data_IF_539014228736
#
_entry.id   IF_539014228736
#
_cell.length_a   1.000
_cell.length_b   1.000
_cell.length_c   1.000
_cell.angle_alpha   90.00
_cell.angle_beta   90.00
_cell.angle_gamma   90.00
#
_symmetry.space_group_name_H-M   'P 1'
#
loop_
_entity.id
_entity.type
_entity.pdbx_description
1 polymer ?
#
# COMPACT_ATOMS: atom_id res chain seq x y z
N UNK A 1 42.85 -40.00 -3.35
CA UNK A 1 41.55 -38.88 -4.12
C UNK A 1 41.76 -38.07 -5.38
N UNK A 2 41.20 -38.53 -6.40
CA UNK A 2 41.42 -38.12 -7.74
C UNK A 2 41.54 -36.29 -7.75
N UNK A 3 42.33 -35.44 -7.83
CA UNK A 3 42.05 -34.31 -8.34
C UNK A 3 41.20 -33.90 -9.72
N UNK A 4 41.16 -34.71 -10.29
CA UNK A 4 40.11 -34.88 -11.99
C UNK A 4 39.09 -34.69 -11.49
N UNK A 5 38.28 -35.36 -10.77
CA UNK A 5 37.03 -35.44 -10.28
C UNK A 5 36.27 -34.71 -9.11
N UNK A 6 37.08 -33.15 -8.62
CA UNK A 6 36.58 -32.11 -8.01
C UNK A 6 36.93 -31.37 -8.72
N UNK A 7 37.52 -30.99 -10.09
CA UNK A 7 37.26 -30.38 -11.29
C UNK A 7 36.12 -30.28 -12.00
N UNK A 8 35.92 -31.70 -12.38
CA UNK A 8 34.54 -32.08 -12.87
C UNK A 8 33.22 -31.75 -12.43
N UNK A 9 33.30 -31.92 -10.98
CA UNK A 9 32.26 -31.49 -10.03
C UNK A 9 32.08 -29.96 -9.85
N UNK A 10 32.98 -29.42 -9.85
CA UNK A 10 32.83 -27.51 -10.15
C UNK A 10 32.72 -27.30 -11.42
N UNK A 11 33.22 -27.70 -12.36
CA UNK A 11 32.69 -27.55 -13.77
C UNK A 11 30.77 -27.66 -14.02
N UNK A 12 30.38 -28.60 -13.70
CA UNK A 12 29.01 -29.37 -13.17
C UNK A 12 28.05 -27.99 -12.16
N UNK A 13 28.72 -28.06 -11.73
CA UNK A 13 27.97 -26.80 -10.92
C UNK A 13 28.17 -25.89 -11.39
N UNK A 14 28.84 -25.45 -12.04
CA UNK A 14 29.16 -23.91 -13.01
C UNK A 14 28.40 -23.78 -14.12
N UNK A 15 27.71 -25.07 -14.47
CA UNK A 15 27.14 -25.53 -16.12
C UNK A 15 25.68 -25.31 -15.55
N UNK A 16 25.44 -25.95 -14.58
CA UNK A 16 23.73 -26.18 -14.10
C UNK A 16 23.13 -25.02 -13.57
N UNK A 17 23.59 -23.55 -13.41
CA UNK A 17 23.36 -22.85 -12.69
C UNK A 17 22.68 -21.39 -14.14
N UNK A 18 23.23 -21.51 -15.24
CA UNK A 18 22.62 -20.93 -16.55
C UNK A 18 21.80 -21.36 -17.22
N UNK A 19 20.81 -22.73 -16.77
CA UNK A 19 19.93 -22.97 -17.62
C UNK A 19 18.61 -22.24 -17.73
N UNK A 20 18.81 -20.97 -18.98
CA UNK A 20 18.15 -20.30 -19.26
C UNK A 20 16.76 -20.92 -19.40
N UNK A 21 15.59 -20.64 -18.55
CA UNK A 21 14.43 -20.57 -18.66
C UNK A 21 13.57 -19.87 -19.21
N UNK A 22 13.41 -20.42 -20.50
CA UNK A 22 12.68 -19.60 -21.69
C UNK A 22 11.95 -19.95 -21.60
N UNK A 23 10.98 -18.38 -20.77
CA UNK A 23 9.83 -18.12 -20.52
C UNK A 23 8.91 -18.08 -21.69
N UNK A 24 7.83 -19.12 -22.02
CA UNK A 24 7.56 -19.52 -23.19
C UNK A 24 6.30 -18.19 -22.91
N UNK A 25 6.41 -17.49 -24.30
CA UNK A 25 5.51 -16.06 -24.17
C UNK A 25 4.80 -16.39 -25.14
N UNK A 26 3.79 -15.20 -24.36
CA UNK A 26 1.73 -15.53 -24.66
C UNK A 26 1.36 -16.68 -24.15
N UNK A 27 1.89 -17.58 -23.01
CA UNK A 27 1.07 -18.76 -21.79
C UNK A 27 0.91 -17.32 -21.03
N UNK A 28 -0.55 -18.00 -20.85
CA UNK A 28 -1.51 -17.63 -19.74
C UNK A 28 -0.86 -18.23 -18.55
N UNK A 29 -0.05 -17.57 -17.92
CA UNK A 29 0.31 -18.55 -16.45
C UNK A 29 -0.62 -17.59 -15.16
N UNK A 30 -1.52 -18.47 -14.53
CA UNK A 30 -2.39 -17.44 -13.08
C UNK A 30 -3.38 -16.38 -14.20
N UNK A 31 -3.89 -16.37 -15.24
CA UNK A 31 -4.36 -14.50 -15.29
C UNK A 31 -3.54 -14.10 -15.66
N UNK A 32 -2.31 -14.29 -15.86
CA UNK A 32 -1.10 -12.77 -16.47
C UNK A 32 -0.56 -13.05 -17.75
N UNK A 33 -0.68 -12.60 -18.71
CA UNK A 33 0.37 -13.00 -19.75
C UNK A 33 1.94 -12.21 -19.95
N UNK A 34 2.95 -12.74 -20.61
CA UNK A 34 4.32 -12.34 -20.38
C UNK A 34 4.67 -12.34 -21.67
N UNK A 35 5.36 -10.97 -22.20
CA UNK A 35 5.82 -11.00 -23.40
C UNK A 35 7.60 -10.18 -23.37
N UNK A 36 8.16 -10.28 -24.31
CA UNK A 36 9.64 -9.38 -24.51
C UNK A 36 9.20 -7.85 -24.48
N UNK A 37 9.65 -7.27 -23.64
CA UNK A 37 8.78 -5.94 -23.62
C UNK A 37 9.62 -5.06 -24.84
N UNK A 38 10.70 -5.68 -25.54
CA UNK A 38 11.66 -4.84 -26.83
C UNK A 38 10.69 -5.46 -27.74
N UNK A 39 9.83 -5.98 -27.95
CA UNK A 39 9.06 -6.46 -29.08
C UNK A 39 7.90 -5.76 -29.10
N UNK A 40 7.07 -5.41 -28.02
CA UNK A 40 6.23 -4.97 -26.80
C UNK A 40 6.10 -3.25 -27.29
N UNK A 41 7.41 -2.94 -27.11
CA UNK A 41 7.34 -1.03 -26.87
C UNK A 41 7.28 -0.99 -28.40
N UNK A 42 7.94 -1.54 -29.31
CA UNK A 42 7.42 -1.19 -30.92
C UNK A 42 6.32 -0.84 -31.29
N UNK A 43 5.81 -0.90 -30.62
CA UNK A 43 3.66 -1.46 -30.96
C UNK A 43 3.17 -0.71 -30.21
N UNK A 44 1.98 0.12 -30.78
CA UNK A 44 0.84 0.42 -30.01
C UNK A 44 0.36 -0.62 -29.03
N UNK A 45 0.37 -0.75 -27.67
CA UNK A 45 -0.32 -1.23 -26.65
C UNK A 45 -1.49 -1.55 -26.74
N UNK A 46 -2.28 -2.55 -27.29
CA UNK A 46 -3.57 -2.81 -27.28
C UNK A 46 -4.33 -4.19 -26.47
N UNK A 47 -3.81 -4.32 -25.48
CA UNK A 47 -3.73 -5.79 -24.36
C UNK A 47 -4.66 -5.19 -23.64
N UNK A 48 -4.79 -4.08 -22.98
CA UNK A 48 -5.64 -3.51 -21.91
C UNK A 48 -7.28 -3.00 -22.78
N UNK A 49 -8.62 -3.73 -22.33
CA UNK A 49 -9.64 -3.45 -22.85
C UNK A 49 -10.35 -1.82 -23.41
N UNK A 50 -10.01 -1.17 -22.57
CA UNK A 50 -10.64 0.36 -22.31
C UNK A 50 -9.71 1.52 -23.17
N UNK A 51 -8.61 1.26 -23.28
CA UNK A 51 -7.11 2.02 -23.20
C UNK A 51 -5.83 1.40 -24.27
N UNK A 52 -5.98 2.23 -25.47
CA UNK A 52 -4.45 1.82 -26.48
C UNK A 52 -3.48 3.02 -26.12
N UNK A 53 -2.10 3.03 -26.46
CA UNK A 53 -1.66 3.54 -26.24
C UNK A 53 0.11 3.25 -26.71
N UNK A 54 1.11 4.36 -27.14
CA UNK A 54 2.16 4.01 -27.17
C UNK A 54 3.36 3.74 -25.97
N UNK A 55 4.10 3.21 -25.72
CA UNK A 55 5.15 3.21 -24.47
C UNK A 55 6.19 4.40 -24.64
N UNK A 56 6.47 5.15 -23.87
CA UNK A 56 7.82 6.46 -23.63
C UNK A 56 9.00 5.57 -24.40
N UNK A 57 9.86 6.77 -25.14
CA UNK A 57 11.03 6.40 -25.68
C UNK A 57 11.73 5.50 -24.95
N UNK A 58 12.01 5.86 -23.94
CA UNK A 58 12.68 4.69 -22.75
C UNK A 58 12.61 3.65 -22.72
N UNK A 59 11.24 3.12 -22.91
CA UNK A 59 11.22 1.65 -23.08
C UNK A 59 10.98 1.01 -24.18
N UNK A 60 11.34 1.32 -25.39
CA UNK A 60 11.33 1.60 -27.22
C UNK A 60 12.58 0.99 -27.12
N UNK A 61 13.87 1.59 -26.19
CA UNK A 61 14.79 0.98 -26.32
C UNK A 61 15.44 -0.19 -24.97
N UNK A 62 14.39 -1.02 -25.31
CA UNK A 62 14.77 -2.01 -23.60
C UNK A 62 15.30 -3.15 -24.85
N UNK A 63 16.73 -3.61 -24.17
CA UNK A 63 16.98 -4.77 -24.84
C UNK A 63 16.48 -6.02 -24.67
N UNK A 64 15.99 -7.01 -25.96
CA UNK A 64 15.46 -8.13 -25.85
C UNK A 64 15.99 -9.35 -25.00
N UNK A 65 15.19 -9.17 -23.56
CA UNK A 65 15.46 -10.40 -22.81
C UNK A 65 14.29 -11.34 -22.16
N UNK A 66 14.81 -12.66 -22.08
CA UNK A 66 13.96 -13.63 -21.42
C UNK A 66 13.83 -13.40 -19.84
N UNK A 67 12.83 -12.17 -19.73
CA UNK A 67 12.28 -12.02 -18.46
C UNK A 67 11.26 -10.91 -18.22
N UNK A 68 10.15 -11.18 -17.59
CA UNK A 68 8.97 -10.86 -17.23
C UNK A 68 8.49 -9.17 -17.32
N UNK A 69 9.38 -8.42 -18.28
CA UNK A 69 9.49 -7.14 -18.44
C UNK A 69 7.90 -6.47 -19.08
N UNK A 70 7.23 -6.97 -19.74
CA UNK A 70 6.18 -6.76 -19.72
C UNK A 70 5.24 -7.87 -19.18
N UNK A 71 4.21 -7.37 -18.39
CA UNK A 71 3.26 -8.43 -18.01
C UNK A 71 2.01 -7.70 -18.39
N UNK A 72 0.75 -8.34 -18.36
CA UNK A 72 -0.77 -8.29 -18.51
C UNK A 72 -1.44 -9.00 -17.79
N UNK A 73 -2.29 -8.44 -16.49
CA UNK A 73 -3.24 -9.39 -16.21
C UNK A 73 -4.52 -8.86 -16.46
N UNK A 74 -5.40 -10.04 -17.41
CA UNK A 74 -6.16 -10.11 -17.71
C UNK A 74 -7.48 -10.16 -16.76
N UNK A 75 -7.41 -10.47 -15.35
CA UNK A 75 -8.44 -10.49 -14.62
C UNK A 75 -8.54 -9.03 -14.08
N UNK A 76 -7.58 -8.64 -13.67
CA UNK A 76 -7.58 -7.09 -13.52
C UNK A 76 -7.79 -5.56 -14.16
N UNK A 77 -7.42 -6.18 -15.46
CA UNK A 77 -7.00 -5.41 -16.16
C UNK A 77 -6.06 -4.04 -16.42
N UNK A 78 -4.70 -4.66 -16.09
CA UNK A 78 -3.34 -4.31 -15.24
C UNK A 78 -2.27 -4.75 -16.05
N UNK A 79 -1.50 -3.55 -17.17
CA UNK A 79 -0.69 -4.00 -17.07
C UNK A 79 0.65 -3.10 -16.43
N UNK A 80 1.94 -3.85 -16.88
CA UNK A 80 3.10 -3.27 -15.94
C UNK A 80 3.88 -3.60 -17.14
N UNK A 81 5.00 -2.75 -17.18
CA UNK A 81 6.08 -2.63 -17.91
C UNK A 81 7.18 -2.36 -17.29
N UNK A 82 8.77 -2.78 -16.73
CA UNK A 82 9.72 -2.42 -16.26
C UNK A 82 11.09 -2.90 -16.77
N UNK A 83 12.01 -1.47 -16.72
CA UNK A 83 13.72 -1.58 -17.02
C UNK A 83 14.07 -1.94 -16.08
N UNK A 84 14.38 -3.66 -16.30
CA UNK A 84 15.34 -3.90 -14.80
C UNK A 84 16.78 -3.31 -14.65
N UNK A 85 17.81 -3.35 -13.58
CA UNK A 85 18.90 -2.81 -13.63
C UNK A 85 19.56 -3.21 -12.01
N UNK A 86 20.63 -3.09 -11.75
CA UNK A 86 21.09 -2.94 -10.63
C UNK A 86 21.49 -1.62 -10.17
N UNK A 87 21.60 -1.36 -8.66
CA UNK A 87 21.59 -0.07 -8.21
C UNK A 87 22.52 -0.74 -7.09
N UNK A 88 23.63 -0.22 -6.89
CA UNK A 88 24.74 -0.35 -5.71
C UNK A 88 25.90 0.57 -4.94
N UNK A 89 25.75 0.33 -3.53
CA UNK A 89 26.45 0.76 -3.04
C UNK A 89 27.77 0.43 -2.34
N UNK A 90 28.72 0.13 -1.79
CA UNK A 90 29.64 0.04 -1.13
C UNK A 90 28.99 -1.46 -0.31
N UNK A 91 28.17 -1.14 0.44
CA UNK A 91 27.80 -1.96 1.56
C UNK A 91 25.98 -3.10 0.87
N UNK A 92 25.93 -2.61 -0.06
CA UNK A 92 24.31 -3.17 -0.27
C UNK A 92 24.18 -3.24 -1.67
N UNK A 93 23.31 -4.01 -2.27
CA UNK A 93 23.07 -4.28 -3.72
C UNK A 93 21.26 -4.50 -3.94
N UNK A 94 20.91 -3.77 -4.89
CA UNK A 94 19.16 -4.08 -5.21
C UNK A 94 19.47 -4.01 -6.70
N UNK A 95 18.66 -5.05 -7.13
CA UNK A 95 18.82 -6.00 -8.03
C UNK A 95 16.63 -5.93 -8.34
N UNK A 96 16.63 -4.81 -9.81
CA UNK A 96 15.56 -5.07 -9.94
C UNK A 96 14.38 -3.92 -11.13
N UNK A 97 13.53 -3.73 -10.91
CA UNK A 97 13.47 -2.01 -12.07
C UNK A 97 14.07 -0.98 -11.70
N UNK A 98 14.70 -0.52 -12.50
CA UNK A 98 15.19 1.16 -12.53
C UNK A 98 13.84 2.10 -12.94
N UNK A 99 13.27 1.56 -14.05
CA UNK A 99 12.34 2.48 -14.52
C UNK A 99 10.89 1.14 -14.87
N UNK A 100 9.78 1.43 -14.32
CA UNK A 100 8.74 0.89 -14.51
C UNK A 100 7.13 1.72 -14.83
N UNK A 101 6.40 1.34 -15.55
CA UNK A 101 5.46 2.18 -15.06
C UNK A 101 3.91 0.72 -15.01
N UNK A 102 3.15 1.12 -14.30
CA UNK A 102 1.75 0.60 -14.53
C UNK A 102 0.67 1.11 -14.51
N UNK A 103 -0.51 0.93 -15.64
CA UNK A 103 -1.79 1.21 -16.58
C UNK A 103 -2.98 0.20 -15.65
N UNK A 104 -3.99 0.80 -15.27
CA UNK A 104 -4.79 0.33 -14.98
C UNK A 104 -5.80 0.76 -15.14
N UNK A 105 -7.09 0.14 -15.86
CA UNK A 105 -8.05 0.76 -16.43
C UNK A 105 -9.61 -0.07 -16.15
N UNK A 106 -9.38 -0.67 -14.72
CA UNK A 106 -10.31 -1.90 -14.67
C UNK A 106 -10.87 -1.36 -13.03
N UNK A 107 -11.67 -1.79 -12.08
CA UNK A 107 -12.25 -1.87 -10.78
C UNK A 107 -10.79 -2.01 -9.62
N UNK A 108 -10.90 -0.82 -8.65
CA UNK A 108 -10.45 -0.47 -7.79
C UNK A 108 -11.57 -0.10 -6.52
N UNK A 109 -11.47 -0.72 -5.30
CA UNK A 109 -12.50 0.05 -4.27
C UNK A 109 -12.54 2.14 -3.79
N UNK A 110 -11.02 2.30 -4.49
CA UNK A 110 -10.69 3.93 -4.21
C UNK A 110 -11.46 4.47 -5.06
N UNK A 111 -11.93 3.82 -6.79
CA UNK A 111 -12.39 4.70 -7.43
C UNK A 111 -14.01 4.68 -7.05
N UNK A 112 -14.41 4.06 -6.71
CA UNK A 112 -16.04 4.60 -5.80
C UNK A 112 -16.33 5.74 -5.48
N UNK A 113 -15.51 6.39 -4.98
CA UNK A 113 -14.95 7.87 -4.86
C UNK A 113 -15.19 8.66 -6.07
N UNK A 114 -16.04 9.87 -6.19
CA UNK A 114 -15.95 10.80 -6.85
C UNK A 114 -14.81 11.42 -7.37
N UNK A 115 -13.97 12.08 -8.12
CA UNK A 115 -12.99 12.63 -8.52
C UNK A 115 -12.30 13.34 -7.25
N UNK A 116 -13.19 14.25 -7.01
CA UNK A 116 -12.75 14.93 -5.68
C UNK A 116 -12.50 14.14 -4.65
N UNK A 117 -13.46 13.45 -3.90
CA UNK A 117 -13.67 12.11 -3.07
C UNK A 117 -12.31 11.44 -2.84
N UNK A 118 -12.02 11.04 -4.33
CA UNK A 118 -10.57 9.81 -4.60
C UNK A 118 -9.25 10.66 -3.95
N UNK A 119 -9.45 12.41 -4.70
CA UNK A 119 -8.07 13.36 -4.46
C UNK A 119 -7.83 13.25 -2.89
N UNK A 120 -8.69 13.54 -2.48
CA UNK A 120 -8.74 13.55 -0.89
C UNK A 120 -8.26 12.63 0.13
N UNK A 121 -9.35 11.78 -0.33
CA UNK A 121 -8.54 10.28 0.24
C UNK A 121 -7.30 9.62 0.03
N UNK A 122 -7.31 10.08 -1.60
CA UNK A 122 -5.45 9.01 -1.74
C UNK A 122 -4.62 10.22 -1.40
N UNK A 123 -4.71 11.51 -1.15
CA UNK A 123 -4.04 12.35 -0.87
C UNK A 123 -3.80 12.37 0.83
N UNK A 124 -4.49 11.71 1.87
CA UNK A 124 -4.20 12.01 3.39
C UNK A 124 -3.25 10.21 2.73
N UNK A 125 -4.21 9.07 2.12
CA UNK A 125 -3.45 7.90 2.15
C UNK A 125 -1.93 7.43 2.07
N UNK A 126 -1.53 8.46 1.10
CA UNK A 126 -0.08 8.56 0.93
C UNK A 126 0.72 9.26 1.76
N UNK A 127 0.21 10.43 2.33
CA UNK A 127 0.49 11.32 3.35
C UNK A 127 0.82 10.49 4.75
N UNK A 128 0.64 9.68 4.88
CA UNK A 128 0.98 8.46 5.85
C UNK A 128 1.83 7.63 5.83
N UNK A 129 1.85 7.28 4.15
CA UNK A 129 3.21 6.00 3.64
C UNK A 129 4.48 6.66 4.08
N UNK A 130 4.73 7.19 4.95
CA UNK A 130 6.16 8.01 4.64
C UNK A 130 7.42 7.01 4.51
N UNK A 131 7.38 5.87 4.69
CA UNK A 131 8.33 4.84 4.51
C UNK A 131 8.46 3.72 3.21
N UNK A 132 7.15 4.38 2.34
CA UNK A 132 7.06 3.29 1.11
C UNK A 132 6.85 4.49 -0.15
N UNK A 133 6.06 5.50 0.56
CA UNK A 133 5.62 6.60 -0.44
C UNK A 133 5.54 7.62 0.05
N UNK A 134 6.05 8.40 0.66
CA UNK A 134 5.55 9.99 0.88
C UNK A 134 5.34 11.01 0.05
N UNK A 135 3.81 11.56 0.13
CA UNK A 135 3.58 12.20 -0.99
C UNK A 135 4.61 13.68 -0.90
N UNK A 136 4.69 14.05 -2.02
CA UNK A 136 5.40 15.19 -2.05
C UNK A 136 4.55 16.02 -2.34
N UNK A 137 4.02 16.29 -3.52
CA UNK A 137 3.01 16.93 -4.36
C UNK A 137 1.64 16.28 -4.67
N UNK A 138 0.62 16.70 -4.39
CA UNK A 138 -0.98 16.39 -5.38
C UNK A 138 -1.24 17.72 -5.87
N UNK A 139 -1.80 17.35 -7.19
CA UNK A 139 -2.59 18.48 -7.87
C UNK A 139 -3.18 17.92 -9.12
N UNK A 140 -4.52 18.45 -9.26
CA UNK A 140 -5.09 18.49 -10.86
C UNK A 140 -4.44 18.53 -12.01
N UNK A 141 -4.48 18.12 -13.16
CA UNK A 141 -3.98 18.48 -14.77
C UNK A 141 -5.20 18.09 -15.52
N UNK A 142 -5.03 19.17 -16.39
CA UNK A 142 -6.02 19.32 -17.32
C UNK A 142 -5.53 18.28 -18.60
N UNK A 143 -5.95 17.51 -19.20
CA UNK A 143 -5.26 17.04 -20.35
C UNK A 143 -6.40 16.66 -21.05
N UNK A 144 -5.97 16.57 -22.94
CA UNK A 144 -7.47 16.64 -23.88
C UNK A 144 -8.55 15.40 -24.10
N UNK A 145 -8.26 14.31 -23.14
CA UNK A 145 -8.89 13.09 -22.58
C UNK A 145 -9.88 13.38 -21.44
N UNK A 146 -9.68 14.75 -20.67
CA UNK A 146 -10.26 15.28 -19.60
C UNK A 146 -9.61 15.21 -18.37
N UNK A 147 -9.39 15.19 -17.04
CA UNK A 147 -9.13 15.82 -15.79
C UNK A 147 -8.46 14.47 -15.11
N UNK A 148 -6.92 14.88 -14.60
CA UNK A 148 -6.14 13.98 -14.19
C UNK A 148 -5.45 14.27 -12.65
N UNK A 149 -6.09 13.54 -11.50
CA UNK A 149 -5.33 13.14 -10.02
C UNK A 149 -3.79 13.35 -10.32
N UNK A 150 -3.17 14.25 -10.15
CA UNK A 150 -1.20 13.88 -10.21
C UNK A 150 -1.02 13.73 -9.21
N UNK A 151 -0.44 12.72 -8.37
CA UNK A 151 0.47 12.51 -7.14
C UNK A 151 2.02 12.52 -7.41
N UNK A 152 2.60 13.18 -6.82
CA UNK A 152 4.45 12.82 -6.49
C UNK A 152 4.67 12.51 -5.66
N UNK A 153 5.46 11.02 -5.17
CA UNK A 153 6.02 10.99 -4.26
C UNK A 153 7.21 10.38 -3.77
N UNK A 154 8.10 10.33 -3.10
CA UNK A 154 9.42 9.55 -2.78
C UNK A 154 9.49 8.82 -1.60
N UNK A 155 10.83 8.14 -1.81
CA UNK A 155 10.87 7.35 -0.61
C UNK A 155 12.61 6.85 -0.32
N UNK A 156 13.01 7.77 0.61
CA UNK A 156 14.53 7.30 1.00
C UNK A 156 14.72 5.55 1.33
N UNK A 157 14.90 4.75 0.70
CA UNK A 157 15.21 3.54 1.17
C UNK A 157 16.67 3.26 1.44
N UNK A 158 17.42 4.19 1.65
CA UNK A 158 18.69 3.98 1.71
C UNK A 158 19.70 3.80 0.89
N UNK A 159 19.33 2.62 0.07
CA UNK A 159 20.16 2.54 -1.25
C UNK A 159 20.31 3.45 -2.42
N UNK A 160 18.26 4.13 -2.52
CA UNK A 160 18.45 4.43 -3.58
C UNK A 160 17.37 5.24 -3.17
N UNK A 161 16.69 6.72 -3.88
CA UNK A 161 15.62 7.26 -3.73
C UNK A 161 14.84 7.00 -4.60
N UNK A 162 13.42 6.02 -3.93
CA UNK A 162 12.47 5.88 -4.80
C UNK A 162 11.32 6.94 -5.23
N UNK A 163 11.15 7.22 -6.51
CA UNK A 163 10.53 8.29 -7.02
C UNK A 163 9.21 7.66 -7.87
N UNK A 164 8.34 8.17 -7.44
CA UNK A 164 6.78 7.66 -8.03
C UNK A 164 5.32 8.73 -8.58
N UNK A 165 5.22 8.93 -9.52
CA UNK A 165 4.16 9.79 -9.89
C UNK A 165 2.72 8.69 -10.86
N UNK A 166 2.03 9.31 -9.99
CA UNK A 166 0.54 8.92 -10.02
C UNK A 166 -0.22 9.81 -10.96
N UNK A 167 -1.37 9.37 -12.37
CA UNK A 167 -1.98 9.97 -12.81
C UNK A 167 -3.40 8.81 -12.53
N UNK A 168 -4.52 9.76 -12.37
CA UNK A 168 -5.54 8.96 -11.99
C UNK A 168 -6.55 9.77 -12.87
N UNK A 169 -7.11 9.62 -13.65
CA UNK A 169 -7.81 10.25 -15.19
C UNK A 169 -9.11 9.97 -15.00
N UNK A 170 -10.11 10.76 -14.89
CA UNK A 170 -11.22 10.47 -15.50
C UNK A 170 -11.62 11.33 -17.19
N UNK A 171 -12.57 10.63 -17.61
CA UNK A 171 -12.97 10.42 -18.90
C UNK A 171 -14.35 10.78 -19.32
N UNK A 172 -14.93 11.10 -20.46
CA UNK A 172 -16.27 10.73 -20.66
C UNK A 172 -16.37 9.69 -21.97
N UNK A 173 -15.39 9.71 -22.90
CA UNK A 173 -15.61 8.36 -24.36
C UNK A 173 -15.78 6.69 -23.87
N UNK A 174 -15.52 6.26 -22.59
CA UNK A 174 -15.21 4.97 -22.02
C UNK A 174 -16.88 4.38 -21.84
N UNK A 175 -17.77 5.41 -21.36
CA UNK A 175 -18.86 5.42 -21.05
C UNK A 175 -18.79 4.66 -18.99
N UNK A 176 -17.23 4.76 -18.75
CA UNK A 176 -17.27 4.54 -17.36
C UNK A 176 -17.04 5.29 -16.60
N UNK A 177 -17.59 5.24 -15.05
CA UNK A 177 -17.43 6.31 -14.35
C UNK A 177 -15.89 6.20 -13.22
N UNK A 178 -15.51 5.21 -14.01
CA UNK A 178 -13.98 4.96 -13.32
C UNK A 178 -13.12 5.24 -13.68
N UNK A 179 -11.48 6.10 -12.96
CA UNK A 179 -10.66 6.36 -14.06
C UNK A 179 -9.71 5.46 -14.45
N UNK A 180 -8.66 5.85 -15.32
CA UNK A 180 -8.02 5.46 -16.17
C UNK A 180 -6.38 5.92 -15.14
N UNK A 181 -5.41 4.97 -14.48
CA UNK A 181 -4.70 5.10 -13.51
C UNK A 181 -3.43 4.38 -14.45
N UNK A 182 -2.31 5.74 -14.64
CA UNK A 182 -1.31 5.98 -14.78
C UNK A 182 0.05 6.08 -14.04
N UNK A 183 1.07 5.48 -13.44
CA UNK A 183 2.06 5.09 -12.82
C UNK A 183 3.18 5.04 -13.16
N UNK A 184 3.88 5.66 -13.11
CA UNK A 184 5.49 5.71 -13.51
C UNK A 184 6.59 5.90 -11.88
N UNK A 185 7.85 5.24 -12.33
CA UNK A 185 8.31 5.05 -10.99
C UNK A 185 9.67 4.53 -11.38
N UNK A 186 10.72 5.48 -10.72
CA UNK A 186 12.23 5.58 -11.18
C UNK A 186 12.42 5.30 -9.18
N UNK A 187 13.75 4.45 -10.04
CA UNK A 187 15.03 4.06 -8.61
C UNK A 187 15.49 4.51 -8.48
N UNK A 188 16.01 5.81 -7.98
CA UNK A 188 17.01 6.73 -8.75
C UNK A 188 18.51 6.69 -8.02
N UNK A 189 19.45 5.81 -8.17
CA UNK A 189 20.87 5.87 -7.12
C UNK A 189 21.09 7.52 -6.31
N UNK A 190 22.05 7.27 -5.72
CA UNK A 190 22.29 8.96 -5.38
C UNK A 190 23.52 9.38 -6.19
N UNK A 191 23.33 11.05 -6.24
CA UNK A 191 24.24 11.09 -7.39
C UNK A 191 23.56 11.41 -8.28
N UNK A 192 22.95 10.40 -8.98
CA UNK A 192 22.68 10.50 -10.90
C UNK A 192 21.16 11.80 -10.61
N UNK A 193 21.76 12.00 -11.35
CA UNK A 193 20.23 13.18 -12.28
C UNK A 193 19.25 12.47 -12.69
N UNK A 194 17.70 13.15 -11.63
CA UNK A 194 16.33 12.47 -11.73
C UNK A 194 16.10 12.72 -13.60
N UNK A 195 15.44 11.73 -13.45
CA UNK A 195 14.28 11.71 -14.90
C UNK A 195 13.02 12.46 -14.45
N UNK A 196 12.96 13.36 -15.52
CA UNK A 196 11.66 13.95 -15.48
C UNK A 196 10.29 13.23 -16.17
N UNK A 197 9.65 12.54 -14.95
CA UNK A 197 8.52 11.67 -14.90
C UNK A 197 7.54 11.88 -15.88
N UNK A 198 7.09 13.02 -15.91
CA UNK A 198 6.11 13.62 -15.93
C UNK A 198 6.45 13.76 -18.31
N UNK A 199 7.53 14.55 -18.14
CA UNK A 199 7.47 14.80 -19.39
C UNK A 199 8.17 13.79 -20.55
N UNK A 200 8.96 12.35 -19.24
CA UNK A 200 9.90 11.16 -20.22
C UNK A 200 8.98 9.99 -20.54
N UNK A 201 7.85 10.29 -19.03
CA UNK A 201 6.88 8.69 -19.49
C UNK A 201 5.41 9.04 -19.06
N UNK A 202 5.03 10.29 -18.88
CA UNK A 202 3.61 10.44 -18.65
C UNK A 202 2.73 11.02 -20.10
N UNK A 203 3.71 12.13 -20.34
CA UNK A 203 3.01 12.85 -21.04
C UNK A 203 3.05 12.24 -22.46
N UNK A 204 4.20 11.11 -22.88
CA UNK A 204 4.07 9.99 -24.14
C UNK A 204 2.93 9.43 -23.82
N UNK A 205 2.68 8.93 -22.93
CA UNK A 205 1.56 8.18 -23.14
C UNK A 205 0.30 8.77 -23.28
N UNK A 206 0.18 10.06 -22.43
CA UNK A 206 -1.01 10.95 -22.59
C UNK A 206 -1.47 11.52 -23.57
N UNK A 207 -0.63 11.66 -24.54
CA UNK A 207 -0.37 12.21 -26.27
C UNK A 207 -1.08 11.19 -26.99
N UNK A 208 -0.11 9.71 -26.40
CA UNK A 208 -0.63 8.71 -27.76
C UNK A 208 -2.35 7.83 -27.10
N UNK A 209 -2.43 8.23 -25.96
CA UNK A 209 -3.93 7.67 -25.69
C UNK A 209 -5.10 7.55 -25.92
N UNK A 210 -5.49 6.35 -26.77
CA UNK A 210 -6.32 6.18 -27.48
C UNK A 210 -7.58 5.63 -26.30
N UNK A 211 -8.97 5.81 -26.20
CA UNK A 211 -10.29 5.18 -25.40
C UNK A 211 -11.27 4.77 -26.00
N UNK A 212 -11.48 3.53 -25.50
CA UNK A 212 -12.38 2.78 -26.49
C UNK A 212 -13.56 2.69 -25.58
N UNK A 213 -14.90 2.68 -26.29
CA UNK A 213 -15.91 2.40 -25.35
C UNK A 213 -15.91 1.06 -24.88
N UNK A 214 -16.50 0.95 -23.55
CA UNK A 214 -16.56 -0.13 -22.70
C UNK A 214 -17.69 -1.02 -22.82
N UNK A 215 -17.73 -2.56 -23.23
CA UNK A 215 -18.77 -2.72 -23.27
C UNK A 215 -19.83 -2.68 -22.18
N UNK A 216 -21.18 -2.77 -22.86
CA UNK A 216 -22.64 -2.61 -21.65
C UNK A 216 -22.76 -3.34 -20.80
N UNK A 217 -22.15 -4.74 -20.87
CA UNK A 217 -21.99 -5.85 -19.81
C UNK A 217 -21.06 -5.77 -19.27
N UNK A 218 -20.08 -4.86 -19.36
CA UNK A 218 -19.14 -4.53 -18.16
C UNK A 218 -19.11 -3.78 -17.66
N UNK A 219 -19.99 -2.45 -18.03
CA UNK A 219 -20.06 -1.77 -17.28
C UNK A 219 -21.33 -1.74 -16.26
N UNK A 220 -22.26 -3.01 -16.27
CA UNK A 220 -23.40 -3.22 -15.92
C UNK A 220 -22.70 -3.92 -14.62
N UNK A 221 -21.16 -4.82 -14.45
CA UNK A 221 -20.78 -5.68 -13.96
C UNK A 221 -20.27 -4.54 -12.86
N UNK A 222 -19.90 -3.73 -12.93
CA UNK A 222 -18.71 -2.64 -12.42
C UNK A 222 -19.72 -1.81 -11.17
N UNK A 223 -20.85 -1.22 -12.03
CA UNK A 223 -22.08 -0.69 -11.11
C UNK A 223 -22.51 -1.97 -10.16
N UNK A 224 -22.16 -2.59 -10.32
CA UNK A 224 -23.26 -4.05 -9.64
C UNK A 224 -22.20 -4.15 -8.72
N UNK A 225 -20.79 -4.29 -8.77
CA UNK A 225 -19.19 -4.18 -7.47
C UNK A 225 -19.25 -3.27 -6.67
N UNK A 226 -19.54 -2.07 -7.87
CA UNK A 226 -19.82 -0.87 -6.52
C UNK A 226 -21.38 -0.85 -5.58
N UNK A 227 -22.49 -1.68 -6.27
CA UNK A 227 -23.47 -1.42 -4.95
C UNK A 227 -23.19 -2.40 -4.05
N UNK A 228 -22.89 -3.69 -4.76
CA UNK A 228 -21.64 -4.72 -3.53
C UNK A 228 -21.24 -4.05 -2.92
N UNK A 229 -20.29 -3.52 -2.88
CA UNK A 229 -19.82 -2.53 -2.09
C UNK A 229 -20.21 -1.85 -0.82
N UNK A 230 -20.96 -1.25 -1.43
CA UNK A 230 -21.82 0.37 -0.92
C UNK A 230 -22.51 -0.96 0.28
N UNK A 231 -23.62 -1.68 0.12
CA UNK A 231 -24.24 -2.33 0.85
C UNK A 231 -23.63 -3.54 2.12
N UNK A 232 -22.92 -4.03 1.83
CA UNK A 232 -21.33 -4.59 3.00
C UNK A 232 -20.61 -3.52 3.25
N UNK A 233 -20.44 -2.01 2.89
CA UNK A 233 -19.99 -1.43 4.20
C UNK A 233 -20.85 -0.93 4.83
N UNK A 234 -22.59 -0.33 4.40
CA UNK A 234 -23.25 0.32 5.23
C UNK A 234 -24.11 -1.10 6.36
N UNK A 235 -23.72 -2.58 5.56
CA UNK A 235 -23.91 -3.17 6.87
C UNK A 235 -23.08 -3.42 7.99
N UNK A 236 -21.70 -3.56 7.31
CA UNK A 236 -20.41 -3.69 8.51
C UNK A 236 -20.68 -2.16 9.38
N UNK A 237 -20.92 -1.44 8.75
CA UNK A 237 -21.03 0.04 9.64
C UNK A 237 -21.68 0.05 10.40
N UNK A 238 -23.27 -0.56 10.39
CA UNK A 238 -24.00 -0.49 11.51
C UNK A 238 -24.02 -1.50 12.11
N UNK A 239 -23.95 -2.88 11.76
CA UNK A 239 -23.77 -3.67 12.98
C UNK A 239 -21.88 -3.81 13.29
N UNK A 240 -21.62 -2.68 13.72
CA UNK A 240 -19.78 -2.64 14.15
C UNK A 240 -18.79 -3.32 13.90
N UNK A 241 -18.98 -4.13 12.48
CA UNK A 241 -18.17 -5.00 12.12
C UNK A 241 -16.47 -4.40 11.75
N UNK A 242 -15.72 -5.38 11.93
CA UNK A 242 -14.35 -5.03 10.98
C UNK A 242 -14.34 -4.44 10.04
N UNK A 243 -14.03 -3.09 9.52
CA UNK A 243 -13.88 -2.62 8.40
C UNK A 243 -12.26 -2.73 7.34
N UNK A 244 -12.72 -3.76 6.76
CA UNK A 244 -11.08 -3.92 5.72
C UNK A 244 -10.75 -2.83 5.15
N UNK A 245 -10.72 -1.44 5.35
CA UNK A 245 -10.84 -0.48 4.78
C UNK A 245 -9.38 0.27 5.06
N UNK A 246 -8.49 -0.07 5.87
CA UNK A 246 -7.28 0.85 6.36
C UNK A 246 -7.76 2.06 6.87
N UNK A 247 -9.13 2.22 7.88
CA UNK A 247 -9.20 3.68 7.95
C UNK A 247 -8.79 4.03 9.48
N UNK A 248 -9.27 4.93 9.69
CA UNK A 248 -8.54 5.76 10.99
C UNK A 248 -9.28 5.29 12.58
N UNK A 249 -8.85 5.35 13.40
CA UNK A 249 -10.10 5.35 14.32
C UNK A 249 -11.84 6.17 14.52
N UNK A 250 -11.66 7.29 13.90
CA UNK A 250 -12.29 7.91 13.77
C UNK A 250 -13.48 7.29 12.61
N UNK A 251 -13.19 6.40 12.05
CA UNK A 251 -13.53 5.58 11.06
C UNK A 251 -13.89 6.68 9.32
N UNK A 252 -13.28 8.06 9.77
CA UNK A 252 -13.51 8.86 8.68
C UNK A 252 -13.85 8.19 7.23
N UNK A 253 -12.56 7.67 6.88
CA UNK A 253 -13.04 6.85 5.35
C UNK A 253 -13.73 5.86 4.97
N UNK A 254 -14.45 5.36 5.88
CA UNK A 254 -15.75 4.66 5.89
C UNK A 254 -16.57 5.47 5.27
N UNK A 255 -16.83 6.57 6.37
CA UNK A 255 -18.04 7.60 6.31
C UNK A 255 -17.80 8.50 5.24
N UNK A 256 -16.90 8.74 3.90
CA UNK A 256 -16.61 9.04 3.26
C UNK A 256 -17.25 8.46 2.21
N UNK A 257 -16.80 6.72 2.03
CA UNK A 257 -17.51 5.94 1.42
C UNK A 257 -18.69 5.83 1.17
N UNK A 258 -19.37 6.03 2.05
CA UNK A 258 -21.12 5.73 2.38
C UNK A 258 -21.41 7.09 2.13
N UNK A 259 -21.26 8.34 2.70
CA UNK A 259 -21.77 9.38 1.91
C UNK A 259 -21.80 9.20 0.25
N UNK A 260 -20.66 8.88 -0.14
CA UNK A 260 -20.76 8.40 -1.53
C UNK A 260 -21.46 7.69 -2.47
N UNK A 261 -21.57 6.60 -1.46
CA UNK A 261 -22.81 5.85 -1.68
C UNK A 261 -24.23 6.24 -1.22
N UNK A 262 -24.26 7.43 -1.55
CA UNK A 262 -25.72 7.94 -1.04
C UNK A 262 -26.53 7.97 0.28
N UNK A 263 -25.81 6.98 1.62
CA UNK A 263 -26.47 6.67 2.33
C UNK A 263 -25.90 8.17 3.39
N UNK A 264 -26.95 8.64 4.26
CA UNK A 264 -27.04 9.49 5.50
C UNK A 264 -26.05 9.24 6.69
N UNK A 265 -25.01 9.12 7.05
CA UNK A 265 -24.23 9.09 7.92
C UNK A 265 -23.56 10.48 8.78
N UNK A 266 -23.72 10.47 9.86
CA UNK A 266 -22.94 11.14 11.27
C UNK A 266 -21.96 11.60 10.75
N UNK A 267 -21.61 12.99 10.70
CA UNK A 267 -19.72 12.93 10.79
C UNK A 267 -18.77 12.29 11.81
N UNK A 268 -17.74 11.68 11.58
CA UNK A 268 -16.48 10.85 12.13
C UNK A 268 -16.96 11.39 13.61
N UNK A 269 -17.21 10.22 14.53
CA UNK A 269 -17.29 10.81 15.87
C UNK A 269 -16.35 10.12 16.64
N UNK A 270 -15.08 10.75 17.44
CA UNK A 270 -14.04 10.14 17.66
C UNK A 270 -12.66 10.89 17.67
N UNK A 271 -11.81 10.23 18.11
CA UNK A 271 -10.22 10.52 18.21
C UNK A 271 -9.72 10.45 16.55
N UNK A 272 -9.15 11.26 16.00
CA UNK A 272 -8.72 11.78 14.70
C UNK A 272 -7.37 11.14 14.35
N UNK A 273 -6.29 10.17 15.52
CA UNK A 273 -5.61 9.50 15.64
C UNK A 273 -5.20 8.97 16.71
N UNK A 274 -4.47 7.74 16.49
CA UNK A 274 -4.08 6.77 17.72
C UNK A 274 -3.18 7.78 18.93
N UNK A 275 -2.59 9.00 18.18
CA UNK A 275 -1.78 9.58 19.35
C UNK A 275 -2.62 10.18 20.37
N UNK A 276 -3.75 10.98 19.56
CA UNK A 276 -4.89 10.90 20.74
C UNK A 276 -5.53 10.02 21.75
N UNK A 277 -5.14 8.85 21.18
CA UNK A 277 -6.01 7.69 22.76
C UNK A 277 -4.79 7.99 23.96
N UNK A 278 -3.19 8.15 23.42
CA UNK A 278 -2.41 7.91 23.68
C UNK A 278 -1.77 9.44 24.38
N UNK A 279 -2.38 10.56 24.79
CA UNK A 279 -2.17 11.65 25.40
C UNK A 279 -2.90 11.44 26.45
N UNK A 280 -2.39 12.20 27.83
CA UNK A 280 -3.10 13.04 29.10
C UNK A 280 -4.24 13.15 28.56
N UNK A 281 -5.20 12.94 28.99
CA UNK A 281 -6.84 13.22 28.81
C UNK A 281 -7.40 12.52 27.80
N UNK A 282 -6.96 11.90 26.90
CA UNK A 282 -7.34 10.96 25.22
C UNK A 282 -8.71 10.57 25.73
N UNK A 283 -9.52 10.23 24.88
CA UNK A 283 -11.00 9.29 24.61
C UNK A 283 -10.69 8.16 23.99
N UNK A 284 -10.52 6.75 25.09
CA UNK A 284 -10.84 5.63 24.68
C UNK A 284 -12.35 4.82 23.93
N UNK A 285 -12.46 4.43 23.56
CA UNK A 285 -13.25 3.84 23.01
C UNK A 285 -13.60 2.56 22.84
N UNK A 286 -14.53 1.86 23.37
CA UNK A 286 -15.01 0.65 24.01
C UNK A 286 -15.77 0.21 24.90
N UNK A 287 -17.07 -0.36 24.44
CA UNK A 287 -17.58 -1.84 24.99
C UNK A 287 -18.51 -2.30 23.54
N UNK A 288 -18.33 -3.79 23.17
CA UNK A 288 -19.39 -4.31 22.82
C UNK A 288 -19.78 -5.00 24.21
N UNK A 289 -21.56 -5.23 23.45
CA UNK A 289 -22.76 -5.31 24.42
C UNK A 289 -23.89 -4.44 24.86
N UNK A 290 -23.79 -2.87 23.81
CA UNK A 290 -25.10 -2.14 24.02
C UNK A 290 -24.84 -1.15 23.61
N UNK A 291 -24.01 -0.22 24.23
CA UNK A 291 -23.77 1.54 23.97
C UNK A 291 -22.16 2.02 24.21
N UNK A 292 -21.96 2.76 23.48
CA UNK A 292 -20.96 3.63 23.04
C UNK A 292 -20.38 4.24 24.50
N UNK A 293 -19.75 4.52 25.18
CA UNK A 293 -18.93 5.48 25.59
C UNK A 293 -17.79 5.67 25.23
N UNK A 294 -17.34 6.99 24.59
CA UNK A 294 -15.92 7.45 24.98
C UNK A 294 -15.75 8.24 26.05
N UNK A 295 -14.74 7.08 26.54
CA UNK A 295 -13.96 7.48 28.05
C UNK A 295 -12.60 8.19 27.92
N UNK A 296 -12.74 9.36 28.44
CA UNK A 296 -11.68 9.94 28.67
C UNK A 296 -10.99 9.71 30.15
N UNK A 297 -9.52 9.52 29.32
CA UNK A 297 -8.32 8.92 30.26
C UNK A 297 -8.18 10.22 31.24
N UNK A 298 -8.26 10.00 32.45
CA UNK A 298 -8.02 10.91 33.86
C UNK A 298 -6.30 10.87 33.82
N UNK A 299 -5.36 12.11 33.76
CA UNK A 299 -4.09 12.17 34.20
C UNK A 299 -3.49 10.87 34.55
N UNK A 300 -3.82 10.64 35.63
CA UNK A 300 -3.28 9.53 36.68
C UNK A 300 -3.40 7.55 36.07
N UNK A 301 -4.47 7.87 35.06
CA UNK A 301 -4.82 6.65 34.35
C UNK A 301 -3.52 6.63 33.22
N UNK A 302 -3.72 7.94 32.59
CA UNK A 302 -2.33 8.08 31.64
C UNK A 302 -1.17 7.40 32.12
N UNK A 303 -0.67 8.58 33.40
CA UNK A 303 0.52 8.52 33.69
C UNK A 303 0.55 6.93 34.04
N UNK A 304 -0.09 6.04 34.74
CA UNK A 304 -0.11 4.53 34.88
C UNK A 304 0.21 4.18 34.15
N UNK A 305 -0.35 4.55 32.09
CA UNK A 305 -0.20 3.55 31.12
C UNK A 305 1.70 4.19 30.56
N UNK A 306 1.60 5.28 31.15
CA UNK A 306 3.14 6.06 30.72
C UNK A 306 4.27 5.04 31.27
N UNK A 307 3.92 5.37 32.74
CA UNK A 307 4.71 5.00 33.51
C UNK A 307 5.43 3.34 33.55
N UNK A 308 3.97 2.31 33.11
CA UNK A 308 3.94 1.24 32.71
C UNK A 308 5.19 1.12 31.55
N UNK A 309 4.48 2.10 30.19
CA UNK A 309 5.10 1.63 28.99
C UNK A 309 6.94 1.56 29.41
N UNK A 310 7.06 2.58 29.86
CA UNK A 310 8.46 3.08 30.05
C UNK A 310 9.02 2.39 31.02
N UNK A 311 8.51 1.07 31.96
CA UNK A 311 9.23 0.55 32.86
C UNK A 311 9.29 -1.12 31.63
N UNK A 312 8.48 -1.58 30.78
CA UNK A 312 8.32 -2.35 30.02
C UNK A 312 9.85 -2.51 28.99
N UNK A 313 10.22 -0.95 28.47
CA UNK A 313 11.65 -1.42 27.98
C UNK A 313 12.75 -1.89 28.53
N UNK A 314 13.20 -3.16 27.78
CA UNK A 314 14.61 -3.52 28.40
C UNK A 314 15.51 -2.88 29.22
N UNK A 315 16.01 -3.62 30.38
CA UNK A 315 17.40 -3.05 30.24
C UNK A 315 18.45 -3.72 29.53
N UNK A 316 19.38 -3.26 29.40
CA UNK A 316 20.98 -2.93 28.27
C UNK A 316 21.15 -4.72 28.77
N UNK A 317 21.02 -5.33 27.88
CA UNK A 317 20.99 -7.05 27.88
C UNK A 317 20.11 -7.93 27.70
N UNK A 318 18.90 -7.82 27.85
CA UNK A 318 17.79 -8.91 28.19
C UNK A 318 17.15 -8.71 27.00
N UNK A 319 17.00 -9.89 26.32
CA UNK A 319 16.11 -10.21 25.16
C UNK A 319 15.23 -11.11 25.49
N UNK A 320 14.21 -10.63 25.22
CA UNK A 320 12.74 -12.06 24.98
C UNK A 320 12.75 -12.62 23.62
N UNK A 321 12.21 -13.36 23.01
CA UNK A 321 11.95 -13.38 21.70
C UNK A 321 10.61 -12.93 21.24
N UNK A 322 10.85 -11.84 21.10
CA UNK A 322 9.25 -11.26 20.83
C UNK A 322 10.53 -10.56 19.23
N UNK A 323 9.86 -10.80 17.84
CA UNK A 323 9.64 -10.69 16.62
C UNK A 323 10.00 -8.91 16.58
N UNK A 324 11.16 -8.32 17.10
CA UNK A 324 11.38 -7.16 16.67
C UNK A 324 12.18 -6.61 15.56
N UNK A 325 10.82 -5.62 14.41
CA UNK A 325 12.01 -5.62 13.51
C UNK A 325 12.05 -4.02 14.08
N UNK A 326 13.67 -4.05 13.89
CA UNK A 326 14.31 -2.51 14.02
C UNK A 326 14.50 -1.85 13.06
N UNK A 327 14.01 -0.67 13.29
CA UNK A 327 14.00 0.49 12.68
C UNK A 327 15.48 1.25 12.83
N UNK A 328 16.96 1.76 12.18
CA UNK A 328 17.69 2.10 12.77
C UNK A 328 17.88 3.44 13.12
N UNK A 329 18.76 3.61 14.37
CA UNK A 329 19.54 4.79 14.89
C UNK A 329 18.97 5.25 16.67
N UNK A 330 17.92 5.30 16.78
CA UNK A 330 17.50 5.79 18.22
C UNK A 330 16.90 4.55 19.33
N UNK A 331 17.74 3.59 19.11
CA UNK A 331 17.11 2.55 20.77
C UNK A 331 16.07 2.43 21.23
N UNK A 332 14.61 3.00 21.01
CA UNK A 332 13.50 3.04 21.15
C UNK A 332 12.75 1.52 20.66
N UNK A 333 12.47 0.74 21.74
CA UNK A 333 11.91 -0.87 21.50
C UNK A 333 10.30 -0.53 21.75
N UNK A 334 10.06 -0.91 20.78
CA UNK A 334 8.26 -0.87 21.05
C UNK A 334 7.96 -2.71 20.57
N UNK A 335 7.10 -3.49 21.66
CA UNK A 335 6.27 -4.89 20.87
C UNK A 335 5.01 -4.33 20.46
N UNK A 336 5.44 -4.40 18.97
CA UNK A 336 4.54 -4.05 17.98
C UNK A 336 3.14 -5.42 18.25
N UNK A 337 3.03 -6.49 18.64
CA UNK A 337 2.38 -7.66 18.10
C UNK A 337 2.58 -8.32 19.17
N UNK A 338 1.61 -8.44 19.80
CA UNK A 338 1.27 -10.22 20.76
C UNK A 338 -0.44 -10.24 20.07
N UNK A 339 0.16 -11.71 19.62
CA UNK A 339 -1.58 -12.82 18.85
C UNK A 339 -1.86 -13.39 20.31
N UNK A 340 -3.42 -12.94 20.83
CA UNK A 340 -3.59 -13.76 21.70
C UNK A 340 -4.11 -15.26 20.43
N UNK A 341 -3.32 -16.26 21.32
CA UNK A 341 -3.73 -17.91 20.60
C UNK A 341 -4.91 -18.40 21.46
N UNK A 342 -5.62 -17.18 22.18
CA UNK A 342 -6.69 -18.07 23.48
C UNK A 342 -7.72 -16.62 24.05
N UNK A 343 -8.54 -17.23 25.27
CA UNK A 343 -8.95 -16.15 25.43
C UNK A 343 -8.12 -15.06 26.73
N UNK A 344 -8.13 -14.17 26.07
CA UNK A 344 -7.17 -12.70 26.95
C UNK A 344 -7.84 -12.67 28.46
N UNK A 345 -6.22 -13.17 28.92
CA UNK A 345 -6.44 -13.21 30.55
C UNK A 345 -6.40 -11.51 31.43
N UNK A 346 -7.64 -10.77 30.83
CA UNK A 346 -7.15 -9.40 31.22
C UNK A 346 -8.56 -8.75 30.55
N UNK A 347 -8.62 -7.30 30.42
CA UNK A 347 -9.53 -6.20 29.73
C UNK A 347 -9.04 -5.93 28.11
N UNK A 348 -10.07 -6.53 27.52
CA UNK A 348 -9.66 -5.77 26.05
C UNK A 348 -10.68 -5.18 25.78
N UNK A 349 -9.62 -4.03 25.30
CA UNK A 349 -10.86 -3.10 24.31
C UNK A 349 -10.71 -2.85 22.95
N UNK A 350 -11.70 -3.12 22.00
CA UNK A 350 -11.95 -2.84 21.03
C UNK A 350 -12.19 -1.97 20.56
N UNK A 351 -10.97 -1.56 19.50
CA UNK A 351 -10.88 0.02 18.66
C UNK A 351 -11.32 -0.32 17.55
N UNK A 352 -12.17 0.55 17.03
CA UNK A 352 -11.65 0.76 15.14
C UNK A 352 -11.08 1.23 14.33
N UNK A 353 -11.00 0.87 13.31
CA UNK A 353 -12.05 0.37 12.71
C UNK A 353 -12.52 -1.26 12.59
N UNK A 354 -11.84 -1.78 14.05
CA UNK A 354 -11.16 -3.44 14.02
C UNK A 354 -12.38 -3.60 15.33
N UNK A 355 -13.42 -3.63 15.40
CA UNK A 355 -14.17 -4.21 16.47
C UNK A 355 -14.13 -5.66 16.80
N UNK A 356 -12.90 -6.36 16.20
CA UNK A 356 -12.95 -8.17 16.60
C UNK A 356 -11.76 -8.06 17.65
N UNK A 357 -12.18 -9.37 18.55
CA UNK A 357 -11.26 -9.44 19.92
C UNK A 357 -9.54 -9.88 19.30
N UNK A 358 -9.37 -9.45 18.12
CA UNK A 358 -8.01 -9.42 17.69
C UNK A 358 -7.69 -8.44 17.67
N UNK A 359 -8.24 -7.11 17.08
CA UNK A 359 -7.73 -5.72 17.16
C UNK A 359 -8.14 -5.01 18.19
N UNK A 360 -7.01 -4.11 19.04
CA UNK A 360 -7.33 -3.55 20.43
C UNK A 360 -5.86 -3.10 20.83
N UNK A 361 -6.54 -2.63 22.18
CA UNK A 361 -5.30 -2.66 23.20
C UNK A 361 -5.88 -3.45 24.52
N UNK A 362 -5.57 -4.70 25.05
CA UNK A 362 -5.23 -5.34 26.55
C UNK A 362 -4.55 -5.05 27.60
N UNK A 363 -5.19 -5.09 28.47
CA UNK A 363 -4.66 -4.99 29.32
C UNK A 363 -4.55 -6.02 30.60
N UNK A 364 -3.47 -6.76 30.78
CA UNK A 364 -3.34 -8.33 31.85
C UNK A 364 -2.36 -8.35 32.55
N UNK A 365 -2.45 -9.15 33.57
CA UNK A 365 -1.22 -9.26 34.85
C UNK A 365 -0.86 -10.61 34.44
N UNK A 366 0.29 -10.82 33.50
CA UNK A 366 1.46 -11.55 33.45
C UNK A 366 2.41 -11.90 34.76
N UNK A 367 2.55 -13.26 34.93
CA UNK A 367 2.92 -14.21 36.18
C UNK A 367 4.36 -13.67 36.11
N UNK A 368 5.26 -13.56 34.88
CA UNK A 368 6.83 -12.94 35.06
C UNK A 368 7.04 -11.53 34.41
N UNK A 369 6.26 -10.94 34.02
CA UNK A 369 6.28 -9.52 33.86
C UNK A 369 5.52 -8.54 34.12
N UNK A 370 4.62 -9.44 35.10
CA UNK A 370 3.74 -7.60 35.74
C UNK A 370 2.88 -8.02 35.10
N UNK A 371 1.90 -6.57 35.30
CA UNK A 371 1.06 -6.39 34.49
C UNK A 371 1.16 -5.69 33.28
N UNK A 372 0.94 -6.20 32.34
CA UNK A 372 1.41 -6.37 30.40
C UNK A 372 0.57 -5.23 29.71
N UNK A 373 0.72 -4.33 28.69
CA UNK A 373 -0.30 -3.75 27.99
C UNK A 373 0.18 -4.31 26.32
N UNK A 374 -0.85 -5.12 26.32
CA UNK A 374 -0.47 -5.85 24.93
C UNK A 374 -1.64 -4.83 23.61
N UNK A 375 -0.86 -4.67 23.04
CA UNK A 375 -1.34 -4.00 21.39
C UNK A 375 -1.42 -4.62 20.20
N UNK A 376 -2.37 -4.52 19.90
CA UNK A 376 -2.84 -5.32 18.05
C UNK A 376 -3.65 -4.41 17.50
N UNK A 377 -2.69 -3.93 16.75
CA UNK A 377 -3.15 -3.22 15.31
C UNK A 377 -3.31 -4.00 14.03
N UNK A 378 -4.21 -3.92 13.28
CA UNK A 378 -3.96 -4.65 12.26
C UNK A 378 -2.63 -4.26 11.26
N UNK A 379 -2.84 -4.88 9.74
CA UNK A 379 -2.03 -4.13 8.80
C UNK A 379 -2.17 -2.82 8.67
N UNK A 380 -0.77 -1.97 9.51
CA UNK A 380 -1.29 -0.44 9.73
C UNK A 380 -0.30 -0.04 10.97
N UNK A 381 0.28 -0.76 11.65
CA UNK A 381 0.94 -0.58 12.86
C UNK A 381 0.51 0.40 13.65
N UNK A 382 1.62 0.35 14.69
CA UNK A 382 1.34 1.72 15.17
C UNK A 382 1.57 2.84 13.95
N UNK A 383 1.25 4.15 14.13
CA UNK A 383 1.66 5.25 13.50
C UNK A 383 3.48 5.22 13.41
N UNK A 384 3.78 5.37 12.01
CA UNK A 384 5.12 5.85 12.45
C UNK A 384 5.01 6.93 12.57
N UNK A 385 6.09 6.96 13.99
CA UNK A 385 6.40 8.20 14.55
C UNK A 385 5.75 8.40 16.44
N UNK A 386 4.76 7.59 16.41
CA UNK A 386 3.94 7.60 17.94
C UNK A 386 5.71 7.47 19.13
N UNK A 387 6.20 8.35 19.41
CA UNK A 387 6.79 8.90 20.35
C UNK A 387 6.56 8.80 21.51
N UNK A 388 6.20 8.13 22.82
CA UNK A 388 5.76 8.59 23.84
C UNK A 388 6.44 9.09 24.18
N UNK A 389 6.56 10.71 24.78
CA UNK A 389 7.69 11.39 25.16
C UNK A 389 7.34 11.44 27.10
N UNK A 390 8.57 11.30 27.57
CA UNK A 390 8.25 11.45 29.37
C UNK A 390 9.43 12.22 29.13
N UNK A 391 8.73 13.55 30.38
CA UNK A 391 9.87 14.25 31.32
C UNK A 391 10.35 14.10 32.02
#
# INVERSE_FOLDING_TARGET
MNRSLFAAFIALVFLGGCASHKMEYGVVERGSVFYPLCEKAQQRITDMQRISFELPPLFKQAPCRNWPDYSYDLRSDRLNVVIPGVIANESQMSVGGVHSMSFFAGLRREYFLSPEGFFEDYSDYLSERREIAALVTASWVDWSGGRCARFYSEADTGIFLRRILEYTCWESVSGSSFPIHIKANENLPYGYTPTNLDREMIEPVLTSLQIHPVPAERLAFWAGEKAEFCSALKANFDEKKALRMGDRPDRRRSVRFLRECGYEVPDPVGVGSWGELFKPGGRLIGRADGEESLRRLSPEQFAELEARLMSLLPAPGVRPEIRVQTFTADRKGLVESYRATGPYAGDWYRVPPSYNDRYGFGIRNDPLLGRVIDVHLGSGGMPPGLRIAIE
#
